data_IF_437766756711
#
_entry.id   IF_437766756711
#
_cell.length_a   1.000
_cell.length_b   1.000
_cell.length_c   1.000
_cell.angle_alpha   90.00
_cell.angle_beta   90.00
_cell.angle_gamma   90.00
#
_symmetry.space_group_name_H-M   'P 1'
#
loop_
_entity.id
_entity.type
_entity.pdbx_description
1 polymer ?
#
# COMPACT_ATOMS: atom_id res chain seq x y z
N UNK A 1 -13.17 8.76 0.25
CA UNK A 1 -13.01 7.28 1.15
C UNK A 1 -11.28 7.07 0.83
N UNK A 2 -10.25 7.02 0.01
CA UNK A 2 -8.85 7.14 0.00
C UNK A 2 -8.12 8.38 1.03
N UNK A 3 -8.94 9.69 0.81
CA UNK A 3 -8.46 11.04 1.61
C UNK A 3 -8.95 10.80 2.68
N UNK A 4 -10.05 10.30 3.37
CA UNK A 4 -10.24 9.96 4.27
C UNK A 4 -9.36 8.78 5.24
N UNK A 5 -8.67 7.82 4.59
CA UNK A 5 -8.26 6.87 5.31
C UNK A 5 -6.70 7.42 5.64
N UNK A 6 -6.34 8.52 4.64
CA UNK A 6 -4.92 9.05 4.49
C UNK A 6 -4.91 10.16 6.07
N UNK A 7 -6.05 10.25 6.13
CA UNK A 7 -6.34 11.47 7.45
C UNK A 7 -6.20 10.89 8.45
N UNK A 8 -7.11 9.40 8.18
CA UNK A 8 -6.79 8.63 9.92
C UNK A 8 -5.36 8.13 10.06
N UNK A 9 -4.69 7.80 8.82
CA UNK A 9 -3.29 7.36 9.34
C UNK A 9 -2.22 8.38 10.02
N UNK A 10 -2.37 10.23 9.19
CA UNK A 10 -1.98 10.66 9.87
C UNK A 10 -1.92 11.11 11.58
N UNK A 11 -3.24 10.72 12.02
CA UNK A 11 -4.58 11.17 13.18
C UNK A 11 -4.15 9.79 14.15
N UNK A 12 -4.44 8.66 13.54
CA UNK A 12 -3.70 7.36 14.19
C UNK A 12 -2.80 6.68 14.05
N UNK A 13 -1.52 6.92 15.46
CA UNK A 13 -0.77 6.27 15.69
C UNK A 13 -0.54 4.82 15.12
N UNK A 14 -1.22 4.00 15.20
CA UNK A 14 -1.09 2.42 14.96
C UNK A 14 -0.58 2.19 13.76
N UNK A 15 -1.39 3.09 12.75
CA UNK A 15 -1.01 2.76 11.15
C UNK A 15 0.86 3.22 11.11
N UNK A 16 1.16 4.06 11.79
CA UNK A 16 2.36 5.21 11.47
C UNK A 16 3.83 3.89 12.42
N UNK A 17 3.11 3.27 13.54
CA UNK A 17 4.08 2.63 14.50
C UNK A 17 4.07 1.09 14.15
N UNK A 18 2.96 0.49 12.91
CA UNK A 18 3.26 -0.65 11.90
C UNK A 18 4.43 -0.47 11.05
N UNK A 19 4.42 0.89 10.37
CA UNK A 19 5.19 0.88 8.89
C UNK A 19 6.40 1.20 9.49
N UNK A 20 6.60 2.37 10.95
CA UNK A 20 8.14 2.31 11.49
C UNK A 20 8.58 0.99 12.08
N UNK A 21 8.14 -0.01 12.63
CA UNK A 21 8.47 -1.30 12.86
C UNK A 21 9.26 -1.74 11.70
N UNK A 22 8.57 -1.75 10.19
CA UNK A 22 9.02 -2.14 9.13
C UNK A 22 9.89 -1.59 7.97
N UNK A 23 10.04 -0.09 9.17
CA UNK A 23 11.30 0.96 8.17
C UNK A 23 10.39 1.51 7.33
N UNK A 24 9.34 1.47 7.06
CA UNK A 24 8.38 1.91 6.36
C UNK A 24 7.98 3.32 6.24
N UNK A 25 8.28 4.12 7.80
CA UNK A 25 7.76 5.01 8.41
C UNK A 25 7.94 6.30 7.80
N UNK A 26 8.58 6.27 6.82
CA UNK A 26 8.96 8.06 6.53
C UNK A 26 7.64 8.38 5.56
N UNK A 27 7.69 9.99 5.72
CA UNK A 27 6.52 10.62 4.86
C UNK A 27 6.75 10.62 3.33
N UNK A 28 7.89 10.55 3.06
CA UNK A 28 7.63 10.17 1.45
C UNK A 28 7.06 9.03 0.61
N UNK A 29 7.34 8.06 1.48
CA UNK A 29 6.24 6.86 1.22
C UNK A 29 4.79 7.24 1.10
N UNK A 30 4.34 7.63 2.55
CA UNK A 30 2.91 8.08 2.56
C UNK A 30 2.06 8.39 1.58
N UNK A 31 3.12 9.56 1.22
CA UNK A 31 2.61 10.96 0.61
C UNK A 31 2.65 10.06 -1.17
N UNK A 32 3.64 9.22 -2.04
CA UNK A 32 3.87 8.75 -2.91
C UNK A 32 2.68 7.70 -3.19
N UNK A 33 2.40 6.67 -2.21
CA UNK A 33 1.61 5.88 -2.13
C UNK A 33 0.46 6.64 -1.62
N UNK A 34 0.31 7.20 -1.04
CA UNK A 34 -1.20 7.65 -0.26
C UNK A 34 -1.91 6.55 0.88
N UNK A 35 -0.53 6.48 1.66
CA UNK A 35 -1.38 5.41 2.39
C UNK A 35 -1.77 5.64 3.46
N UNK A 36 -2.75 5.20 3.95
CA UNK A 36 -4.34 5.38 4.83
C UNK A 36 -4.38 4.12 5.58
N UNK A 37 -5.19 4.60 6.81
CA UNK A 37 -5.82 3.39 7.84
C UNK A 37 -7.14 3.33 7.69
N UNK A 38 -7.54 1.92 7.81
CA UNK A 38 -8.75 1.79 7.70
C UNK A 38 -9.07 1.75 9.36
N UNK A 39 -9.81 2.54 9.64
CA UNK A 39 -10.40 2.55 10.99
C UNK A 39 -11.93 2.63 11.36
N UNK A 40 -12.69 2.50 10.45
CA UNK A 40 -14.44 2.39 11.00
C UNK A 40 -14.90 3.58 10.51
N UNK A 41 -14.17 4.93 10.35
CA UNK A 41 -14.36 6.06 10.52
C UNK A 41 -15.41 6.44 9.38
N UNK A 42 -15.17 5.23 8.28
CA UNK A 42 -16.05 5.69 6.59
C UNK A 42 -17.25 5.74 7.04
N UNK A 43 -17.19 4.36 7.82
CA UNK A 43 -18.99 4.70 8.28
C UNK A 43 -20.20 5.73 8.74
N UNK A 44 -19.38 6.42 9.90
CA UNK A 44 -19.86 7.37 9.95
C UNK A 44 -19.68 8.77 9.87
N UNK A 45 -19.28 8.50 8.15
CA UNK A 45 -19.64 9.60 7.85
C UNK A 45 -20.59 9.78 6.26
N UNK A 46 -20.74 8.36 6.33
CA UNK A 46 -21.89 7.85 4.99
C UNK A 46 -23.13 7.77 5.70
N UNK A 47 -24.27 8.30 4.84
CA UNK A 47 -25.97 8.24 4.85
C UNK A 47 -26.25 6.34 5.21
N UNK A 48 -26.79 5.58 5.95
CA UNK A 48 -27.24 4.32 6.17
C UNK A 48 -27.87 3.93 4.79
N UNK A 49 -28.24 4.51 3.79
CA UNK A 49 -28.48 3.97 2.72
C UNK A 49 -28.54 5.15 1.59
N UNK A 50 -29.19 4.83 0.34
CA UNK A 50 -28.85 5.54 -0.61
C UNK A 50 -27.72 5.22 -1.54
N UNK A 51 -27.71 6.07 -2.30
CA UNK A 51 -26.69 5.34 -4.12
C UNK A 51 -25.04 5.30 -3.74
N UNK A 52 -24.27 6.59 -2.82
CA UNK A 52 -23.31 6.28 -2.69
C UNK A 52 -22.93 4.92 -1.35
N UNK A 53 -24.13 4.40 -0.66
CA UNK A 53 -23.40 3.24 0.32
C UNK A 53 -23.81 2.62 -0.48
N UNK A 54 -24.73 1.98 -1.28
CA UNK A 54 -25.32 1.33 -2.25
C UNK A 54 -23.84 0.94 -3.31
N UNK A 55 -23.31 1.64 -3.84
CA UNK A 55 -21.68 1.68 -4.44
C UNK A 55 -20.83 1.12 -3.96
N UNK A 56 -20.39 1.84 -2.60
CA UNK A 56 -19.39 1.39 -1.89
C UNK A 56 -19.35 -0.16 -1.47
N UNK A 57 -20.53 -0.61 -1.10
CA UNK A 57 -21.35 -2.15 -1.01
C UNK A 57 -21.14 -3.02 -1.91
N UNK A 58 -21.21 -2.39 -3.54
CA UNK A 58 -20.90 -3.23 -4.86
C UNK A 58 -19.88 -3.32 -4.94
N UNK A 59 -18.60 -2.21 -4.57
CA UNK A 59 -17.42 -2.12 -4.89
C UNK A 59 -16.97 -3.03 -3.57
N UNK A 60 -17.60 -3.75 -2.44
CA UNK A 60 -17.22 -4.48 -1.97
C UNK A 60 -15.70 -3.69 -0.44
N UNK A 61 -16.15 -2.34 -0.85
CA UNK A 61 -15.53 -1.41 0.72
C UNK A 61 -16.48 -1.69 1.72
N UNK A 62 -17.59 -1.87 1.66
CA UNK A 62 -18.44 -2.18 2.99
C UNK A 62 -19.01 -3.35 2.40
N UNK A 63 -19.68 -4.29 3.56
CA UNK A 63 -19.97 -5.48 3.87
C UNK A 63 -21.07 -5.61 3.75
N UNK A 64 -22.61 -6.19 3.81
CA UNK A 64 -23.63 -6.01 3.81
C UNK A 64 -24.33 -5.57 5.17
N UNK A 65 -23.51 -5.74 6.16
CA UNK A 65 -23.70 -5.13 7.77
C UNK A 65 -23.99 -3.72 7.21
N UNK A 66 -22.91 -2.98 6.48
CA UNK A 66 -21.99 -1.35 6.16
C UNK A 66 -20.80 -1.36 6.97
N UNK A 67 -20.17 -2.29 7.15
CA UNK A 67 -18.81 -2.47 7.82
C UNK A 67 -17.54 -2.47 6.93
N UNK A 68 -16.62 -1.53 7.16
CA UNK A 68 -15.30 -1.96 6.11
C UNK A 68 -15.13 -3.19 6.08
N UNK A 69 -14.89 -2.79 5.19
CA UNK A 69 -14.15 -4.47 4.33
C UNK A 69 -12.61 -4.66 5.26
N UNK A 70 -11.65 -3.02 4.93
CA UNK A 70 -10.22 -3.41 5.52
C UNK A 70 -10.09 -2.93 7.12
N UNK A 71 -11.07 -2.59 7.91
CA UNK A 71 -11.15 -2.62 9.23
C UNK A 71 -10.32 -2.62 10.13
N UNK A 72 -9.22 -2.21 10.36
CA UNK A 72 -7.74 -2.64 10.91
C UNK A 72 -6.73 -3.09 10.18
N UNK A 73 -6.84 -2.26 8.99
CA UNK A 73 -5.78 -2.55 8.17
C UNK A 73 -5.13 -1.21 7.75
N UNK A 74 -3.49 -1.27 7.08
CA UNK A 74 -3.16 -0.19 6.32
C UNK A 74 -3.95 -0.66 5.22
N UNK A 75 -3.57 0.78 4.50
CA UNK A 75 -4.27 0.96 3.07
C UNK A 75 -3.73 1.17 2.02
N UNK A 76 -3.34 0.77 0.89
CA UNK A 76 -2.77 0.97 -0.11
C UNK A 76 -3.54 1.29 -1.44
N UNK A 77 -3.76 2.20 -1.72
CA UNK A 77 -4.62 2.19 -3.28
C UNK A 77 -3.77 1.77 -4.66
N UNK A 78 -4.89 0.91 -5.37
CA UNK A 78 -4.16 0.78 -6.57
C UNK A 78 -4.88 1.64 -7.70
N UNK A 79 -4.18 2.00 -8.92
CA UNK A 79 -4.26 2.96 -9.70
C UNK A 79 -4.48 2.23 -10.94
N UNK A 80 -5.24 2.86 -11.66
CA UNK A 80 -4.86 3.01 -13.45
C UNK A 80 -5.08 4.67 -13.81
N UNK A 81 -4.11 4.33 -14.87
CA UNK A 81 -4.11 5.45 -15.70
C UNK A 81 -5.02 6.42 -15.84
N UNK A 82 -6.05 5.30 -17.08
CA UNK A 82 -7.07 6.19 -16.91
C UNK A 82 -8.35 5.90 -16.12
N UNK A 83 -7.86 5.65 -15.88
CA UNK A 83 -9.78 5.46 -14.52
C UNK A 83 -8.73 6.34 -12.99
N UNK A 84 -7.87 6.35 -12.50
CA UNK A 84 -7.81 6.59 -11.02
C UNK A 84 -7.52 5.39 -9.78
N UNK A 85 -7.88 5.74 -8.85
CA UNK A 85 -8.12 4.45 -7.79
C UNK A 85 -9.17 3.85 -8.67
N UNK A 86 -8.85 2.13 -9.03
CA UNK A 86 -9.78 1.45 -9.34
C UNK A 86 -9.70 -0.29 -8.30
N UNK A 87 -8.99 -0.01 -7.14
CA UNK A 87 -8.27 -0.80 -6.51
C UNK A 87 -7.93 -0.65 -4.93
N UNK A 88 -7.75 -1.25 -3.77
CA UNK A 88 -7.00 -0.99 -2.30
C UNK A 88 -7.01 -2.02 -2.08
N UNK A 89 -5.36 -2.27 -1.77
CA UNK A 89 -5.00 -3.52 -0.85
C UNK A 89 -4.72 -3.19 0.38
N UNK A 90 -5.25 -4.13 1.73
CA UNK A 90 -5.29 -4.13 2.77
C UNK A 90 -4.36 -4.56 3.55
N UNK A 91 -3.61 -4.56 3.68
CA UNK A 91 -2.42 -4.90 5.14
C UNK A 91 -3.01 -4.89 6.48
N UNK A 92 -3.58 -6.14 7.55
CA UNK A 92 -3.91 -6.19 8.77
C UNK A 92 -2.74 -6.10 9.60
N UNK A 93 -2.80 -5.16 10.12
CA UNK A 93 -1.93 -4.32 11.39
C UNK A 93 -1.59 -5.22 12.72
N UNK A 94 -2.78 -5.94 13.06
CA UNK A 94 -2.81 -6.67 14.16
C UNK A 94 -3.32 -8.04 13.83
N UNK A 95 -3.24 -9.32 14.71
CA UNK A 95 -3.43 -10.74 14.53
C UNK A 95 -2.00 -11.56 14.03
N UNK A 96 -2.07 -12.91 14.63
CA UNK A 96 -1.22 -13.63 14.31
C UNK A 96 -1.78 -14.33 13.27
N UNK A 97 -3.15 -14.43 12.23
CA UNK A 97 -3.91 -15.37 11.88
C UNK A 97 -2.98 -15.18 10.04
N UNK A 98 -3.60 -16.07 9.34
CA UNK A 98 -3.01 -16.45 7.88
C UNK A 98 -3.62 -15.53 6.42
N UNK A 99 -4.64 -14.57 7.04
CA UNK A 99 -5.03 -13.50 6.21
C UNK A 99 -4.82 -12.12 6.49
N UNK A 100 -3.04 -11.88 6.54
CA UNK A 100 -2.57 -10.34 6.72
C UNK A 100 -3.00 -9.88 5.30
N UNK A 101 -3.42 -9.86 4.42
CA UNK A 101 -3.54 -8.98 2.89
C UNK A 101 -4.75 -9.54 2.41
N UNK A 102 -5.27 -8.45 2.32
CA UNK A 102 -6.60 -8.34 1.87
C UNK A 102 -6.92 -7.30 0.26
N UNK A 103 -7.47 -7.75 -0.35
CA UNK A 103 -8.20 -7.07 -1.53
C UNK A 103 -9.06 -7.22 -1.63
N UNK A 104 -10.01 -5.95 -2.69
CA UNK A 104 -11.41 -5.64 -2.82
C UNK A 104 -11.56 -7.01 -3.56
N UNK A 105 -13.06 -7.73 -3.16
CA UNK A 105 -13.27 -8.53 -3.60
C UNK A 105 -13.74 -8.11 -5.60
N UNK A 106 -13.66 -9.69 -5.65
CA UNK A 106 -13.54 -9.53 -7.47
C UNK A 106 -12.53 -9.43 -8.11
N UNK A 107 -12.29 -9.03 -9.65
CA UNK A 107 -11.32 -8.89 -10.27
C UNK A 107 -10.51 -8.05 -9.67
N UNK A 108 -9.26 -8.34 -9.30
CA UNK A 108 -7.57 -7.79 -9.09
C UNK A 108 -7.51 -6.77 -10.29
N UNK A 109 -8.08 -5.20 -9.52
CA UNK A 109 -7.80 -3.85 -10.67
C UNK A 109 -6.54 -3.13 -10.06
N UNK A 110 -6.12 -2.38 -11.19
CA UNK A 110 -5.38 -1.29 -11.16
C UNK A 110 -3.73 -2.05 -10.73
N UNK A 111 -2.45 -1.11 -10.65
CA UNK A 111 -1.10 -1.43 -10.25
C UNK A 111 -0.78 -0.39 -9.04
N UNK A 112 0.07 -1.10 -8.63
CA UNK A 112 0.94 -0.42 -7.44
C UNK A 112 1.86 0.46 -8.09
N UNK A 113 2.38 2.25 -8.36
CA UNK A 113 3.16 2.52 -8.89
C UNK A 113 3.06 2.45 -10.76
N UNK A 114 1.84 2.46 -11.42
CA UNK A 114 1.66 2.39 -12.68
C UNK A 114 2.89 3.84 -13.19
N UNK A 115 3.53 4.17 -12.96
CA UNK A 115 3.75 5.25 -13.23
C UNK A 115 5.89 4.97 -13.88
N UNK A 116 6.05 3.75 -12.69
CA UNK A 116 7.11 3.49 -13.15
C UNK A 116 7.15 2.61 -14.12
N UNK A 117 5.76 2.40 -14.81
CA UNK A 117 5.47 1.42 -15.73
C UNK A 117 5.94 2.90 -17.16
N UNK A 118 5.25 3.33 -16.98
CA UNK A 118 5.55 4.98 -17.84
C UNK A 118 7.00 5.41 -17.83
N UNK A 119 7.74 5.56 -16.85
CA UNK A 119 8.64 6.15 -17.32
C UNK A 119 10.05 5.12 -17.65
N UNK A 120 9.87 4.13 -17.43
CA UNK A 120 11.50 3.46 -17.67
C UNK A 120 10.70 1.86 -18.57
N UNK A 121 11.65 1.68 -19.23
CA UNK A 121 11.66 0.09 -20.02
C UNK A 121 11.62 -0.68 -19.40
N UNK A 122 12.10 -0.59 -17.88
CA UNK A 122 12.92 -2.25 -17.18
C UNK A 122 12.30 -1.30 -15.93
N UNK A 123 11.11 -2.49 -15.20
CA UNK A 123 10.72 -2.32 -13.88
C UNK A 123 10.66 -3.66 -13.35
N UNK A 124 11.10 -3.52 -11.74
CA UNK A 124 11.01 -4.88 -11.27
C UNK A 124 10.06 -5.57 -10.03
N UNK A 125 9.45 -6.64 -10.16
CA UNK A 125 8.42 -7.00 -9.97
C UNK A 125 8.35 -7.53 -8.63
N UNK A 126 7.55 -7.98 -7.47
CA UNK A 126 7.97 -8.40 -6.31
C UNK A 126 6.75 -9.03 -6.13
N UNK A 127 6.62 -9.65 -4.75
CA UNK A 127 5.15 -10.20 -4.59
C UNK A 127 3.92 -9.50 -4.27
N UNK A 128 4.20 -8.26 -2.73
CA UNK A 128 3.24 -7.91 -2.58
C UNK A 128 3.52 -6.02 -2.41
N UNK A 129 2.86 -4.98 -2.12
CA UNK A 129 2.82 -3.67 -2.14
C UNK A 129 3.85 -3.27 -0.99
N UNK A 130 3.64 -4.37 0.04
CA UNK A 130 4.51 -3.93 1.61
C UNK A 130 6.36 -3.93 0.96
N UNK A 131 6.38 -5.22 -0.24
CA UNK A 131 7.78 -5.84 -0.63
C UNK A 131 8.48 -4.56 -1.51
N UNK A 132 7.44 -3.64 -2.04
CA UNK A 132 7.54 -2.55 -3.35
C UNK A 132 7.69 -1.39 -2.73
N UNK A 133 7.23 -1.56 -1.86
CA UNK A 133 7.23 0.12 -0.45
C UNK A 133 9.33 -0.30 -0.40
N UNK A 134 9.05 -1.28 0.59
CA UNK A 134 10.62 -1.59 1.04
C UNK A 134 11.48 -1.63 -0.37
N UNK A 135 11.77 -2.13 -1.01
CA UNK A 135 12.46 -1.79 -2.61
C UNK A 135 11.94 -0.21 -2.87
N UNK A 136 11.22 0.23 -2.63
CA UNK A 136 11.52 1.92 -3.17
C UNK A 136 12.16 2.70 -2.23
N UNK A 137 11.97 2.54 -1.05
CA UNK A 137 12.94 2.88 -0.21
C UNK A 137 14.32 3.07 -0.14
N UNK A 138 14.84 1.34 -0.87
CA UNK A 138 16.08 1.05 -0.78
C UNK A 138 16.42 2.10 -2.31
N UNK A 139 15.68 2.79 -2.67
CA UNK A 139 16.30 3.58 -4.19
C UNK A 139 15.62 2.65 -5.07
N UNK A 140 15.07 1.71 -5.52
CA UNK A 140 14.38 0.90 -6.55
C UNK A 140 12.98 1.49 -7.08
N UNK A 141 13.04 2.60 -8.18
CA UNK A 141 11.82 3.54 -7.71
C UNK A 141 10.88 2.88 -8.70
N UNK A 142 11.43 2.21 -9.71
CA UNK A 142 10.91 1.55 -10.91
C UNK A 142 10.14 0.42 -10.40
N UNK A 143 10.25 0.11 -9.45
CA UNK A 143 8.78 -1.17 -8.66
C UNK A 143 7.30 -1.37 -8.89
N UNK A 144 6.99 -2.39 -8.91
CA UNK A 144 5.60 -2.44 -8.80
C UNK A 144 5.38 -4.07 -7.76
N UNK A 145 3.97 -4.42 -8.12
CA UNK A 145 3.57 -6.18 -7.10
C UNK A 145 2.83 -6.20 -7.82
N UNK A 146 2.76 -8.44 -7.93
CA UNK A 146 1.63 -8.97 -8.40
C UNK A 146 1.03 -9.01 -7.35
N UNK A 147 0.59 -8.19 -6.40
CA UNK A 147 -0.38 -8.17 -5.01
C UNK A 147 -0.76 -9.60 -4.71
N UNK A 148 0.15 -10.73 -4.57
CA UNK A 148 0.18 -12.38 -4.04
C UNK A 148 -0.45 -12.79 -4.96
N UNK A 149 -1.19 -12.96 -6.26
CA UNK A 149 -1.38 -13.49 -7.36
C UNK A 149 -0.50 -14.57 -7.94
N UNK A 150 0.85 -14.46 -7.76
CA UNK A 150 1.84 -15.28 -8.03
C UNK A 150 1.67 -15.59 -9.99
N UNK A 151 0.62 -14.52 -10.21
CA UNK A 151 0.79 -14.91 -11.83
C UNK A 151 0.51 -12.79 -12.05
N UNK A 152 0.67 -12.31 -13.32
CA UNK A 152 0.72 -10.98 -13.85
C UNK A 152 -0.72 -11.13 -13.64
N UNK A 153 -1.60 -10.04 -13.41
CA UNK A 153 -2.86 -9.45 -12.98
C UNK A 153 -2.79 -8.78 -14.07
N UNK A 154 -4.35 -8.96 -14.37
CA UNK A 154 -4.60 -7.86 -16.01
C UNK A 154 -4.24 -6.76 -16.59
N UNK A 155 -4.64 -6.08 -15.14
CA UNK A 155 -4.01 -4.55 -15.69
C UNK A 155 -2.35 -4.18 -15.86
N UNK A 156 -1.77 -4.81 -14.73
CA UNK A 156 -0.63 -4.95 -14.85
C UNK A 156 0.12 -5.59 -16.00
N UNK A 157 -0.39 -7.00 -16.93
CA UNK A 157 -0.16 -7.03 -18.17
C UNK A 157 -0.63 -6.13 -19.66
N UNK A 158 -1.56 -6.01 -19.35
CA UNK A 158 -2.47 -4.79 -20.18
C UNK A 158 -1.24 -3.67 -20.03
N UNK A 159 -0.85 -2.90 -19.27
CA UNK A 159 -0.27 -1.70 -18.91
C UNK A 159 1.77 -1.92 -19.38
N UNK A 160 2.12 -3.21 -18.79
CA UNK A 160 3.41 -3.79 -19.56
C UNK A 160 3.56 -3.60 -20.70
N UNK A 161 2.44 -3.77 -21.75
CA UNK A 161 2.60 -4.25 -23.28
C UNK A 161 2.69 -2.52 -23.37
N UNK A 162 1.54 -1.62 -22.92
CA UNK A 162 1.31 -0.08 -23.48
C UNK A 162 2.57 0.87 -23.11
N UNK A 163 3.17 0.37 -22.02
CA UNK A 163 4.20 1.09 -21.50
C UNK A 163 5.58 0.70 -22.47
N UNK A 164 5.41 -0.49 -23.32
CA UNK A 164 6.42 -0.73 -24.13
C UNK A 164 7.42 -1.23 -23.06
N UNK A 165 7.04 -1.69 -21.63
CA UNK A 165 7.69 -2.03 -20.87
C UNK A 165 8.59 -3.94 -21.08
N UNK A 166 10.30 -3.32 -21.77
CA UNK A 166 10.80 -4.28 -21.99
C UNK A 166 11.46 -5.23 -21.45
N UNK A 167 11.97 -5.12 -20.22
CA UNK A 167 12.26 -6.07 -19.64
C UNK A 167 11.95 -6.07 -17.91
N UNK A 168 11.37 -7.17 -17.75
CA UNK A 168 11.35 -6.94 -16.13
C UNK A 168 11.79 -8.25 -15.09
N UNK A 169 12.37 -8.21 -14.06
CA UNK A 169 12.85 -9.23 -13.22
C UNK A 169 11.91 -9.13 -12.36
N UNK A 170 11.55 -10.43 -11.39
CA UNK A 170 10.97 -11.07 -10.10
C UNK A 170 12.01 -11.04 -9.08
N UNK A 171 11.98 -10.11 -7.77
CA UNK A 171 12.65 -10.09 -6.97
C UNK A 171 11.46 -11.17 -5.66
N UNK A 172 11.78 -12.42 -5.54
CA UNK A 172 11.34 -12.85 -4.21
C UNK A 172 11.92 -12.94 -3.04
N UNK A 173 11.57 -11.57 -2.10
CA UNK A 173 12.00 -11.36 -0.41
C UNK A 173 11.72 -12.91 -0.38
N UNK A 174 12.61 -13.53 -0.41
CA UNK A 174 12.62 -14.40 1.06
C UNK A 174 12.66 -13.80 2.36
N UNK A 175 11.66 -14.65 3.01
CA UNK A 175 11.32 -13.75 4.60
C UNK A 175 12.39 -14.09 5.16
N UNK A 176 13.82 -13.29 5.01
CA UNK A 176 14.91 -13.24 5.68
C UNK A 176 14.51 -12.27 7.06
N UNK A 177 13.98 -12.91 8.52
CA UNK A 177 13.52 -12.55 9.57
C UNK A 177 14.84 -11.19 9.86
N UNK A 178 14.79 -9.55 8.72
CA UNK A 178 15.50 -8.61 9.47
C UNK A 178 15.52 -8.50 11.27
N UNK A 179 16.07 -9.26 11.59
CA UNK A 179 16.63 -9.53 13.35
C UNK A 179 18.06 -9.11 12.55
N UNK A 180 18.81 -8.15 12.45
CA UNK A 180 19.99 -7.79 12.56
C UNK A 180 20.09 -6.44 12.11
N UNK A 181 19.96 -5.57 13.62
CA UNK A 181 20.53 -4.26 13.33
C UNK A 181 22.24 -4.43 13.28
N UNK A 182 22.62 -3.58 11.80
CA UNK A 182 24.11 -3.59 11.69
C UNK A 182 25.23 -3.22 12.91
N UNK A 183 26.03 -3.87 13.55
CA UNK A 183 26.52 -3.55 14.84
C UNK A 183 27.59 -2.07 14.36
N UNK A 184 26.88 -0.81 15.21
CA UNK A 184 27.90 0.30 14.35
C UNK A 184 27.26 2.07 14.59
N UNK A 185 26.22 1.85 14.71
CA UNK A 185 25.32 2.81 15.47
C UNK A 185 25.42 3.76 16.87
N UNK A 186 26.25 3.98 17.57
CA UNK A 186 26.04 4.64 18.91
C UNK A 186 25.41 6.09 18.71
N UNK A 187 23.99 6.65 19.15
CA UNK A 187 23.40 7.44 19.75
C UNK A 187 23.44 8.01 20.69
N UNK A 188 24.40 8.82 20.75
CA UNK A 188 24.92 9.97 22.31
C UNK A 188 23.14 10.78 22.42
N UNK A 189 23.41 11.96 23.00
CA UNK A 189 22.08 12.72 23.21
C UNK A 189 23.03 14.27 22.99
N UNK A 190 22.43 14.47 21.39
CA UNK A 190 23.20 16.10 21.53
C UNK A 190 22.45 16.71 21.39
N UNK A 191 21.95 17.86 22.14
CA UNK A 191 21.44 19.27 22.06
C UNK A 191 21.54 19.89 21.23
N UNK A 192 20.47 20.59 20.16
CA UNK A 192 20.57 21.77 19.13
C UNK A 192 20.74 22.99 20.27
N UNK A 193 22.20 24.00 19.99
CA UNK A 193 22.25 24.98 20.31
C UNK A 193 23.30 25.88 19.26
N UNK A 194 22.89 26.73 18.31
CA UNK A 194 23.22 27.34 17.65
C UNK A 194 24.41 28.18 18.78
N UNK A 195 25.81 28.47 17.66
CA UNK A 195 27.32 28.91 18.00
C UNK A 195 27.42 30.91 18.61
N UNK A 196 28.58 30.96 19.52
CA UNK A 196 29.26 31.79 18.72
C UNK A 196 30.64 31.23 18.11
#
# INVERSE_FOLDING_TARGET
>A
MVELYASRFREVPQGQEYLTSRGLGSREIVEAFKVGLCDGSLRSTLPESGPLSEALRQLGVLNAQGKEHFLGCLVVPLEHPDHGVVGLYGRRIEGDGSERHMLLPGELRGVLNWQALQSSPRVVLVEGPLDALSMWVAGVKEVTCLCGTGQLPRDLKALLTRYAVRKWSSVSMARRRLRRRPRGWRSGPGRWRRRP
#
